data_IF_018192669091
#
_entry.id   IF_018192669091
#
_cell.length_a   1.000
_cell.length_b   1.000
_cell.length_c   1.000
_cell.angle_alpha   90.00
_cell.angle_beta   90.00
_cell.angle_gamma   90.00
#
_symmetry.space_group_name_H-M   'P 1'
#
loop_
_entity.id
_entity.type
_entity.pdbx_description
1 polymer ?
#
# COMPACT_ATOMS: atom_id res chain seq x y z
N UNK A 1 -30.83 13.12 22.27
CA UNK A 1 -30.95 11.55 23.04
C UNK A 1 -30.96 10.72 21.67
N UNK A 2 -32.04 11.24 20.90
CA UNK A 2 -32.41 10.25 19.70
C UNK A 2 -31.91 9.76 18.64
N UNK A 3 -31.58 10.96 18.21
CA UNK A 3 -30.06 10.96 16.73
C UNK A 3 -28.63 10.11 17.32
N UNK A 4 -28.37 10.34 18.45
CA UNK A 4 -27.34 9.47 19.03
C UNK A 4 -27.73 7.97 19.27
N UNK A 5 -29.15 7.69 19.68
CA UNK A 5 -29.47 6.13 19.76
C UNK A 5 -29.52 5.97 18.08
N UNK A 6 -29.69 6.29 17.12
CA UNK A 6 -29.66 6.61 15.88
C UNK A 6 -28.36 5.72 14.98
N UNK A 7 -27.43 6.39 15.98
CA UNK A 7 -25.91 6.67 14.75
C UNK A 7 -25.56 5.20 15.75
N UNK A 8 -25.88 5.14 17.21
CA UNK A 8 -24.99 3.79 17.45
C UNK A 8 -25.85 2.44 16.75
N UNK A 9 -27.03 2.60 16.64
CA UNK A 9 -27.73 1.81 16.03
C UNK A 9 -27.10 1.01 14.57
N UNK A 10 -27.08 2.34 14.29
CA UNK A 10 -26.20 1.98 12.72
C UNK A 10 -25.21 1.72 12.93
N UNK A 11 -23.87 1.75 13.60
CA UNK A 11 -22.83 0.96 13.94
C UNK A 11 -22.76 0.16 14.42
N UNK A 12 -23.73 -0.45 15.77
CA UNK A 12 -23.87 -1.90 15.42
C UNK A 12 -24.61 -3.10 14.41
N UNK A 13 -25.12 -2.24 13.61
CA UNK A 13 -25.58 -2.84 12.21
C UNK A 13 -24.38 -3.33 10.99
N UNK A 14 -23.68 -2.37 11.25
CA UNK A 14 -22.03 -2.12 10.59
C UNK A 14 -21.27 -3.56 11.07
N UNK A 15 -20.77 -3.26 12.11
CA UNK A 15 -20.21 -4.18 13.31
C UNK A 15 -20.74 -5.44 12.92
N UNK A 16 -22.58 -5.75 13.21
CA UNK A 16 -22.54 -7.06 12.54
C UNK A 16 -22.62 -7.36 11.33
N UNK A 17 -22.73 -7.01 10.07
CA UNK A 17 -22.67 -7.43 9.05
C UNK A 17 -20.95 -7.51 8.69
N UNK A 18 -19.89 -6.75 9.50
CA UNK A 18 -18.24 -7.43 8.87
C UNK A 18 -17.74 -8.27 9.94
N UNK A 19 -18.67 -8.72 11.05
CA UNK A 19 -18.10 -9.70 11.74
C UNK A 19 -18.98 -10.56 10.79
N UNK A 20 -19.77 -10.72 10.07
CA UNK A 20 -20.32 -11.74 9.02
C UNK A 20 -19.15 -12.14 7.91
N UNK A 21 -18.61 -11.49 7.66
CA UNK A 21 -17.45 -11.23 6.92
C UNK A 21 -17.81 -10.55 5.33
N UNK A 22 -19.04 -9.82 5.33
CA UNK A 22 -19.98 -8.86 4.61
C UNK A 22 -18.68 -8.22 3.71
N UNK A 23 -18.82 -8.42 2.25
CA UNK A 23 -18.12 -6.67 2.02
C UNK A 23 -17.55 -5.51 2.19
N UNK A 24 -16.85 -5.09 2.76
CA UNK A 24 -16.68 -3.78 3.48
C UNK A 24 -17.90 -2.52 2.43
N UNK A 25 -17.28 -2.63 1.08
CA UNK A 25 -18.23 -1.99 0.53
C UNK A 25 -19.59 -1.93 0.41
N UNK A 26 -20.17 -3.14 0.32
CA UNK A 26 -21.76 -3.24 0.60
C UNK A 26 -22.20 -3.04 2.09
N UNK A 27 -21.41 -3.19 2.92
CA UNK A 27 -21.61 -3.03 4.20
C UNK A 27 -21.49 -1.19 4.48
N UNK A 28 -20.65 -0.61 3.88
CA UNK A 28 -20.65 0.83 4.03
C UNK A 28 -21.87 1.63 3.00
N UNK A 29 -22.06 0.98 2.24
CA UNK A 29 -23.05 1.31 1.17
C UNK A 29 -24.51 1.16 1.96
N UNK A 30 -24.41 -0.01 2.42
CA UNK A 30 -25.89 0.04 3.18
C UNK A 30 -26.02 0.35 4.68
N UNK A 31 -25.00 1.13 5.04
CA UNK A 31 -24.61 1.73 6.24
C UNK A 31 -25.52 3.32 5.70
N UNK A 32 -25.09 4.16 4.25
CA UNK A 32 -25.67 5.01 4.07
C UNK A 32 -27.44 4.84 3.60
N UNK A 33 -27.80 3.71 3.18
CA UNK A 33 -29.21 3.82 3.24
C UNK A 33 -29.80 3.45 4.61
N UNK A 34 -29.19 3.05 5.29
CA UNK A 34 -29.76 2.81 6.83
C UNK A 34 -29.69 4.49 7.95
N UNK A 35 -28.33 5.13 7.35
CA UNK A 35 -28.35 6.55 7.83
C UNK A 35 -29.93 7.47 6.98
N UNK A 36 -29.69 7.36 5.35
CA UNK A 36 -30.91 8.08 4.93
C UNK A 36 -32.25 7.52 5.53
N UNK A 37 -33.11 6.65 5.89
CA UNK A 37 -33.72 6.06 6.11
C UNK A 37 -34.01 6.49 7.86
N UNK A 38 -33.29 6.46 8.89
CA UNK A 38 -33.16 6.85 10.26
C UNK A 38 -32.81 7.93 10.34
N UNK A 39 -32.59 9.38 9.55
CA UNK A 39 -32.68 10.78 9.42
C UNK A 39 -33.64 11.25 8.98
N UNK A 40 -34.31 10.00 8.29
CA UNK A 40 -35.87 10.21 7.03
C UNK A 40 -35.57 11.43 6.00
N UNK A 41 -34.22 10.86 4.96
CA UNK A 41 -34.06 12.12 4.24
C UNK A 41 -34.80 11.52 2.97
N UNK A 42 -35.39 12.89 2.33
CA UNK A 42 -36.16 12.52 1.02
C UNK A 42 -35.71 11.40 0.57
N UNK A 43 -36.20 10.89 -0.54
CA UNK A 43 -35.85 9.74 -1.41
C UNK A 43 -34.65 10.62 -2.29
N UNK A 44 -35.47 11.73 -3.04
CA UNK A 44 -34.45 12.40 -4.37
C UNK A 44 -33.44 13.56 -3.94
N UNK A 45 -33.02 13.36 -2.32
CA UNK A 45 -32.11 14.24 -1.84
C UNK A 45 -31.15 13.42 -1.49
N UNK A 46 -31.25 11.81 -0.74
CA UNK A 46 -30.39 10.86 -0.85
C UNK A 46 -29.56 10.50 -2.60
N UNK A 47 -30.43 10.12 -3.18
CA UNK A 47 -30.34 9.82 -4.85
C UNK A 47 -29.26 10.87 -5.35
N UNK A 48 -29.58 12.67 -5.04
CA UNK A 48 -28.74 13.69 -5.36
C UNK A 48 -27.41 13.72 -4.46
N UNK A 49 -27.53 13.41 -3.07
CA UNK A 49 -26.38 13.33 -2.47
C UNK A 49 -25.38 12.33 -3.05
N UNK A 50 -25.70 10.82 -3.33
CA UNK A 50 -25.16 9.51 -3.74
C UNK A 50 -24.37 10.23 -4.80
N UNK A 51 -25.36 10.58 -6.22
CA UNK A 51 -24.74 10.96 -7.45
C UNK A 51 -23.75 11.92 -7.26
N UNK A 52 -23.74 13.39 -6.33
CA UNK A 52 -22.92 14.55 -5.82
C UNK A 52 -21.63 13.91 -5.04
N UNK A 53 -21.66 12.98 -4.21
CA UNK A 53 -20.52 12.21 -4.15
C UNK A 53 -19.78 11.24 -4.93
N UNK A 54 -20.43 11.18 -5.49
CA UNK A 54 -19.48 9.83 -6.60
C UNK A 54 -18.89 10.90 -7.92
N UNK A 55 -19.61 11.84 -8.46
CA UNK A 55 -18.98 12.49 -9.23
C UNK A 55 -18.38 13.67 -8.93
N UNK A 56 -18.09 14.22 -7.22
CA UNK A 56 -16.92 15.06 -6.52
C UNK A 56 -15.44 15.05 -6.90
N UNK A 57 -15.09 15.75 -7.50
CA UNK A 57 -13.96 16.23 -7.70
C UNK A 57 -12.71 15.57 -6.41
N UNK A 58 -12.50 15.06 -5.33
CA UNK A 58 -12.69 14.14 -4.27
C UNK A 58 -12.83 13.03 -4.57
N UNK A 59 -13.55 12.68 -4.89
CA UNK A 59 -13.71 11.16 -5.30
C UNK A 59 -13.34 10.44 -6.35
N UNK A 60 -13.57 11.23 -7.91
CA UNK A 60 -12.61 11.04 -8.77
C UNK A 60 -10.99 11.18 -8.96
N UNK A 61 -10.90 12.30 -7.94
CA UNK A 61 -9.17 12.32 -7.46
C UNK A 61 -9.06 11.05 -6.99
N UNK A 62 -9.75 10.68 -6.02
CA UNK A 62 -9.20 9.03 -5.16
C UNK A 62 -9.12 8.46 -5.62
N UNK A 63 -9.93 7.94 -7.11
CA UNK A 63 -10.30 6.87 -8.07
C UNK A 63 -8.94 7.02 -8.72
N UNK A 64 -8.67 7.64 -9.27
CA UNK A 64 -7.36 8.08 -10.35
C UNK A 64 -5.77 7.95 -8.83
N UNK A 65 -6.12 8.62 -8.02
CA UNK A 65 -4.86 8.08 -7.18
C UNK A 65 -4.60 6.68 -7.29
N UNK A 66 -5.45 5.64 -6.53
CA UNK A 66 -5.87 4.89 -6.17
C UNK A 66 -5.52 3.58 -7.51
N UNK A 67 -6.28 3.91 -8.55
CA UNK A 67 -5.85 3.13 -10.17
C UNK A 67 -3.97 3.18 -10.24
N UNK A 68 -3.75 4.63 -10.16
CA UNK A 68 -1.97 5.25 -10.72
C UNK A 68 -1.50 4.47 -9.51
N UNK A 69 -1.74 4.33 -8.31
CA UNK A 69 -1.05 4.03 -7.51
C UNK A 69 -0.69 2.05 -7.38
N UNK A 70 -1.93 1.45 -7.70
CA UNK A 70 -2.21 0.29 -8.30
C UNK A 70 -0.85 -0.27 -9.77
N UNK A 71 -1.38 0.54 -10.48
CA UNK A 71 -0.75 0.67 -11.80
C UNK A 71 0.44 0.66 -11.22
N UNK A 72 1.21 1.51 -10.96
CA UNK A 72 2.85 2.04 -10.54
C UNK A 72 3.51 0.49 -9.77
N UNK A 73 2.38 0.00 -8.76
CA UNK A 73 3.00 -1.32 -8.18
C UNK A 73 2.96 -2.65 -9.26
N UNK A 74 1.99 -2.70 -10.02
CA UNK A 74 2.24 -3.95 -10.94
C UNK A 74 3.15 -3.41 -12.35
N UNK A 75 3.50 -2.78 -12.39
CA UNK A 75 4.43 -2.21 -13.22
C UNK A 75 5.81 -2.55 -12.79
N UNK A 76 6.11 -2.23 -11.68
CA UNK A 76 7.61 -2.43 -10.76
C UNK A 76 7.23 -3.57 -11.00
N UNK A 77 6.29 -4.45 -11.07
CA UNK A 77 6.32 -6.08 -10.63
C UNK A 77 6.99 -6.61 -11.99
N UNK A 78 6.28 -6.09 -13.37
CA UNK A 78 6.50 -7.32 -14.07
C UNK A 78 7.57 -7.58 -15.17
N UNK A 79 8.78 -6.28 -14.83
CA UNK A 79 9.49 -5.72 -15.36
C UNK A 79 11.33 -6.39 -14.88
N UNK A 80 10.78 -7.44 -13.75
CA UNK A 80 11.79 -8.34 -12.74
C UNK A 80 12.90 -7.35 -12.59
N UNK A 81 12.80 -5.97 -11.83
CA UNK A 81 13.19 -5.14 -11.39
C UNK A 81 13.58 -5.53 -10.00
N UNK A 82 12.47 -6.62 -9.34
CA UNK A 82 12.49 -7.09 -8.05
C UNK A 82 13.78 -8.22 -7.98
N UNK A 83 14.29 -9.35 -9.04
CA UNK A 83 15.14 -9.96 -9.28
C UNK A 83 16.71 -9.01 -8.73
N UNK A 84 17.14 -8.48 -9.69
CA UNK A 84 18.10 -7.41 -9.59
C UNK A 84 18.34 -6.54 -8.20
N UNK A 85 16.83 -6.31 -7.72
CA UNK A 85 16.87 -5.19 -6.68
C UNK A 85 17.19 -6.65 -5.24
N UNK A 86 16.94 -7.60 -5.38
CA UNK A 86 17.23 -8.85 -4.70
C UNK A 86 18.60 -9.24 -4.82
N UNK A 87 19.06 -9.41 -5.50
CA UNK A 87 20.92 -9.48 -5.80
C UNK A 87 21.63 -8.70 -6.13
N UNK A 88 21.21 -7.52 -5.56
CA UNK A 88 21.85 -6.07 -5.45
C UNK A 88 22.40 -6.18 -3.85
N UNK A 89 21.12 -6.42 -3.12
CA UNK A 89 20.79 -6.67 -1.54
C UNK A 89 22.11 -7.29 -1.36
N UNK A 90 22.31 -8.74 -1.68
CA UNK A 90 23.44 -9.45 -1.54
C UNK A 90 24.59 -8.84 -1.33
N UNK A 91 24.97 -7.74 -2.24
CA UNK A 91 26.21 -7.22 -2.54
C UNK A 91 26.31 -5.69 -1.63
N UNK A 92 25.30 -5.52 -1.00
CA UNK A 92 25.17 -4.25 -0.65
C UNK A 92 25.26 -3.96 1.16
N UNK A 93 24.75 -5.49 1.45
CA UNK A 93 24.66 -5.41 3.21
C UNK A 93 25.67 -5.89 3.62
N UNK A 94 26.24 -5.05 4.36
CA UNK A 94 27.61 -6.21 5.17
C UNK A 94 27.64 -7.13 6.65
N UNK A 95 25.89 -6.55 6.76
CA UNK A 95 25.25 -7.70 8.28
C UNK A 95 24.67 -8.68 7.00
N UNK A 96 25.44 -9.93 7.31
CA UNK A 96 24.49 -10.98 6.69
C UNK A 96 23.18 -11.33 7.08
N UNK A 97 22.63 -11.02 8.52
CA UNK A 97 21.27 -11.16 8.75
C UNK A 97 20.15 -10.62 8.10
N UNK A 98 20.72 -9.11 7.62
CA UNK A 98 20.04 -8.44 7.52
C UNK A 98 19.48 -8.76 5.78
N UNK A 99 19.73 -9.24 4.99
CA UNK A 99 19.52 -10.07 3.95
C UNK A 99 18.01 -10.74 4.13
N UNK A 100 17.44 -11.48 5.50
CA UNK A 100 16.40 -12.10 5.63
C UNK A 100 15.57 -11.00 5.88
N UNK A 101 15.82 -9.67 6.11
CA UNK A 101 14.84 -8.63 6.44
C UNK A 101 14.31 -7.93 5.34
N UNK A 102 15.56 -6.89 4.91
CA UNK A 102 15.56 -5.71 4.10
C UNK A 102 15.00 -6.04 2.42
N UNK A 103 15.06 -7.20 2.04
CA UNK A 103 14.35 -7.71 1.07
C UNK A 103 12.80 -7.47 0.57
N UNK A 104 12.04 -7.95 2.20
CA UNK A 104 11.00 -8.19 2.78
C UNK A 104 10.22 -6.74 2.45
N UNK A 105 11.31 -5.70 3.32
CA UNK A 105 11.10 -4.36 3.37
C UNK A 105 10.85 -3.46 2.40
N UNK A 106 11.60 -3.80 1.29
CA UNK A 106 11.36 -2.95 0.17
C UNK A 106 10.25 -3.47 -0.56
N UNK A 107 9.99 -4.82 -0.67
CA UNK A 107 9.04 -5.07 -1.40
C UNK A 107 7.28 -4.60 -0.67
N UNK A 108 8.17 -4.56 0.23
CA UNK A 108 6.45 -3.35 1.31
C UNK A 108 6.38 -2.17 1.01
N UNK A 109 7.23 -1.39 0.13
CA UNK A 109 7.20 -0.08 -0.31
C UNK A 109 6.09 0.08 -1.40
N UNK A 110 6.02 -1.48 -2.10
CA UNK A 110 5.03 -1.16 -3.26
C UNK A 110 3.24 -1.93 -2.56
N UNK A 111 2.56 -0.77 -3.18
CA UNK A 111 0.79 -1.22 -2.98
C UNK A 111 0.61 -2.57 -3.91
N UNK A 112 1.15 -3.62 -3.99
CA UNK A 112 0.62 -5.02 -4.89
C UNK A 112 0.30 -5.98 -4.40
N UNK A 113 -1.05 -6.31 -4.67
CA UNK A 113 -1.58 -7.69 -4.62
C UNK A 113 -0.59 -8.71 -4.88
N UNK A 114 -0.31 -8.95 -3.56
CA UNK A 114 0.53 -10.72 -4.03
C UNK A 114 2.21 -10.58 -3.36
N UNK A 115 2.18 -8.97 -3.01
CA UNK A 115 4.19 -9.16 -2.30
C UNK A 115 4.60 -10.06 -1.77
N UNK A 116 3.38 -10.65 -0.99
CA UNK A 116 4.11 -12.08 -0.05
C UNK A 116 4.65 -13.37 -1.01
N UNK A 117 4.45 -13.36 -1.93
CA UNK A 117 4.53 -14.25 -3.02
C UNK A 117 5.70 -14.05 -3.59
N UNK A 118 5.80 -12.94 -3.75
CA UNK A 118 7.05 -12.11 -4.46
C UNK A 118 8.17 -12.24 -3.28
N UNK A 119 8.51 -11.84 -2.11
CA UNK A 119 9.44 -12.06 -1.05
C UNK A 119 9.37 -13.57 -0.26
N UNK A 120 8.42 -14.45 -0.55
CA UNK A 120 8.51 -15.74 0.06
C UNK A 120 9.30 -15.96 -0.48
N UNK A 121 9.76 -16.65 -1.57
CA UNK A 121 10.88 -17.20 -2.14
C UNK A 121 12.71 -17.02 -1.81
N UNK A 122 12.53 -15.49 -1.39
CA UNK A 122 13.88 -14.51 -1.23
C UNK A 122 14.19 -15.02 -0.08
N UNK A 123 13.21 -14.89 1.21
CA UNK A 123 13.38 -15.01 2.54
C UNK A 123 13.59 -16.38 2.73
N UNK A 124 12.93 -17.60 1.82
CA UNK A 124 13.16 -19.04 1.63
C UNK A 124 14.88 -19.44 1.61
N UNK A 125 15.27 -19.09 0.06
CA UNK A 125 16.70 -19.51 -0.04
C UNK A 125 17.37 -18.94 0.78
N UNK A 126 17.19 -17.38 1.55
CA UNK A 126 18.08 -16.50 2.51
C UNK A 126 18.18 -17.36 3.72
N UNK A 127 16.83 -18.08 4.09
CA UNK A 127 17.02 -18.44 4.88
C UNK A 127 17.22 -19.92 5.41
N UNK A 128 17.88 -20.94 4.64
CA UNK A 128 18.46 -22.01 4.58
C UNK A 128 19.77 -22.03 4.87
N UNK A 129 20.54 -20.75 4.81
CA UNK A 129 21.94 -20.65 5.19
C UNK A 129 21.65 -21.13 7.04
N UNK A 130 20.80 -20.54 7.73
CA UNK A 130 20.50 -20.77 8.88
C UNK A 130 19.87 -21.92 9.34
N UNK A 131 19.49 -22.59 8.50
CA UNK A 131 18.59 -23.48 8.57
C UNK A 131 16.93 -23.08 9.78
N UNK A 132 16.90 -22.10 9.08
CA UNK A 132 15.22 -21.73 9.83
C UNK A 132 14.52 -22.08 9.85
N UNK A 133 13.65 -22.44 10.63
CA UNK A 133 12.18 -23.27 10.50
C UNK A 133 11.20 -22.67 9.65
N UNK A 134 10.48 -23.08 8.71
CA UNK A 134 9.21 -22.10 8.26
C UNK A 134 8.67 -21.11 8.78
N UNK A 135 8.35 -21.62 10.21
CA UNK A 135 7.70 -20.52 11.08
C UNK A 135 8.38 -18.73 10.71
N UNK A 136 9.78 -19.17 10.86
CA UNK A 136 10.85 -18.15 11.39
C UNK A 136 10.83 -17.04 9.71
N UNK A 137 11.14 -18.25 9.23
CA UNK A 137 10.63 -17.63 7.77
C UNK A 137 9.36 -17.02 7.35
N UNK A 138 8.40 -17.27 7.65
CA UNK A 138 7.07 -16.50 7.38
C UNK A 138 7.00 -15.76 8.25
N UNK A 139 7.34 -15.60 9.39
CA UNK A 139 7.46 -14.38 10.04
C UNK A 139 8.54 -13.01 10.00
N UNK A 140 9.61 -13.53 9.43
CA UNK A 140 10.82 -12.23 9.00
C UNK A 140 9.96 -11.62 7.92
N UNK A 141 9.62 -12.47 7.16
CA UNK A 141 8.95 -12.43 5.52
C UNK A 141 7.72 -11.53 5.90
N UNK A 142 6.85 -11.35 7.27
CA UNK A 142 5.58 -11.12 7.02
C UNK A 142 6.02 -9.65 7.70
N UNK A 143 6.65 -9.61 8.91
CA UNK A 143 6.93 -8.60 10.12
C UNK A 143 7.35 -7.66 9.27
N UNK A 144 8.68 -7.75 8.24
CA UNK A 144 9.46 -6.89 7.72
C UNK A 144 8.55 -5.98 6.65
N UNK A 145 7.60 -6.75 5.52
CA UNK A 145 6.90 -6.28 4.75
C UNK A 145 6.02 -5.68 5.14
N UNK A 146 5.48 -5.36 6.61
CA UNK A 146 4.30 -4.63 6.63
C UNK A 146 4.95 -3.48 7.89
N UNK A 147 6.20 -3.18 8.05
CA UNK A 147 6.86 -2.03 8.75
C UNK A 147 5.91 -1.03 8.23
N UNK A 148 5.51 -0.72 7.00
CA UNK A 148 5.69 0.95 6.39
C UNK A 148 4.04 0.72 6.48
N UNK A 149 3.28 0.03 6.46
CA UNK A 149 1.79 0.51 6.92
C UNK A 149 1.47 0.88 7.71
N UNK A 150 2.03 1.27 8.87
CA UNK A 150 1.37 2.76 9.53
C UNK A 150 1.78 4.43 8.75
N UNK A 151 3.09 4.29 8.45
CA UNK A 151 2.92 5.75 7.66
C UNK A 151 3.35 5.61 6.47
N UNK A 152 3.47 4.99 4.96
CA UNK A 152 3.45 5.23 3.76
C UNK A 152 2.66 5.74 3.05
N UNK A 153 2.71 6.97 2.75
CA UNK A 153 1.45 7.43 1.99
C UNK A 153 1.20 6.64 0.56
N UNK A 154 1.92 5.80 0.00
CA UNK A 154 1.20 4.92 -1.26
C UNK A 154 0.10 3.70 -0.97
N UNK A 155 0.01 3.87 0.59
CA UNK A 155 -0.94 2.77 0.70
C UNK A 155 -2.56 3.00 0.92
N UNK A 156 -3.27 2.20 0.68
CA UNK A 156 -4.80 2.55 -0.05
C UNK A 156 -5.05 2.58 1.28
N UNK A 157 -4.75 2.44 2.21
CA UNK A 157 -5.67 2.35 4.07
C UNK A 157 -5.25 4.22 4.06
N UNK A 158 -3.68 4.24 4.34
CA UNK A 158 -3.47 5.71 4.29
C UNK A 158 -4.21 6.95 3.57
N UNK A 159 -4.37 6.30 2.41
CA UNK A 159 -5.18 7.33 1.41
C UNK A 159 -6.41 7.38 1.64
N UNK A 160 -7.38 6.35 1.93
CA UNK A 160 -8.43 5.97 2.00
C UNK A 160 -8.62 7.28 3.90
N UNK A 161 -8.11 7.24 4.63
CA UNK A 161 -8.07 7.70 6.15
C UNK A 161 -7.68 8.99 5.73
N UNK A 162 -6.56 9.51 4.53
CA UNK A 162 -6.43 10.90 4.22
C UNK A 162 -7.59 11.55 4.01
N UNK A 163 -7.90 10.94 2.57
CA UNK A 163 -9.77 11.38 2.46
C UNK A 163 -11.14 11.17 3.62
N UNK A 164 -10.95 10.48 4.46
CA UNK A 164 -12.31 10.29 5.86
C UNK A 164 -11.92 11.41 6.12
N UNK A 165 -10.88 11.60 6.74
CA UNK A 165 -10.37 12.40 8.03
C UNK A 165 -10.03 13.93 7.44
N UNK A 166 -10.24 14.00 6.17
CA UNK A 166 -9.73 15.66 5.56
C UNK A 166 -8.35 15.92 6.33
N UNK A 167 -7.23 15.03 6.80
CA UNK A 167 -6.29 15.38 6.84
C UNK A 167 -5.12 15.32 5.97
N UNK A 168 -4.59 15.71 5.42
CA UNK A 168 -3.24 15.97 4.16
C UNK A 168 -2.46 14.54 4.63
N UNK A 169 -2.18 13.81 3.66
CA UNK A 169 -1.71 12.56 3.93
C UNK A 169 -0.38 12.60 4.69
N UNK A 170 0.12 13.56 4.05
CA UNK A 170 1.92 14.13 4.68
C UNK A 170 1.60 13.97 5.98
N UNK A 171 0.66 15.04 6.87
CA UNK A 171 0.59 14.68 7.94
C UNK A 171 0.15 13.59 8.81
N UNK A 172 -0.27 12.83 8.08
CA UNK A 172 -0.85 11.22 8.53
C UNK A 172 0.38 10.49 8.55
N UNK A 173 1.17 10.56 7.06
CA UNK A 173 2.53 9.92 7.07
C UNK A 173 3.29 10.56 8.21
N UNK A 174 3.57 11.52 8.38
CA UNK A 174 4.85 12.09 9.43
C UNK A 174 4.35 12.17 10.75
N UNK A 175 3.15 12.28 11.22
CA UNK A 175 2.58 11.19 12.74
C UNK A 175 2.74 10.34 12.87
N UNK A 176 2.04 9.36 12.01
CA UNK A 176 2.91 7.73 12.23
C UNK A 176 3.82 7.15 11.84
N UNK A 177 5.52 8.14 10.98
CA UNK A 177 6.51 7.57 10.79
C UNK A 177 7.43 6.61 12.06
N UNK A 178 7.03 7.69 13.27
CA UNK A 178 7.63 6.61 14.63
C UNK A 178 7.27 5.66 14.67
N UNK A 179 5.86 5.21 14.21
CA UNK A 179 5.29 3.28 15.03
C UNK A 179 6.66 2.90 13.28
N UNK A 180 6.58 3.30 12.27
CA UNK A 180 7.11 2.64 11.15
C UNK A 180 8.72 2.15 12.07
N UNK A 181 9.26 3.14 12.37
CA UNK A 181 10.39 3.21 13.12
C UNK A 181 10.32 2.04 14.59
N UNK A 182 9.75 2.50 15.15
CA UNK A 182 9.49 1.13 16.15
C UNK A 182 8.90 -0.49 15.82
N UNK A 183 8.40 -0.73 15.01
CA UNK A 183 8.46 -1.91 14.14
C UNK A 183 9.51 -2.04 13.30
N UNK A 184 10.38 -1.76 12.81
CA UNK A 184 11.66 -2.05 12.09
C UNK A 184 12.24 -2.00 13.57
N UNK A 185 12.76 -1.46 14.41
CA UNK A 185 13.70 -1.74 15.61
C UNK A 185 12.95 -2.81 16.21
N UNK A 186 12.20 -3.06 16.66
CA UNK A 186 11.54 -4.20 17.21
C UNK A 186 11.78 -5.70 16.29
N UNK A 187 11.70 -5.89 15.20
CA UNK A 187 11.83 -6.80 14.20
C UNK A 187 13.43 -6.54 13.92
N UNK A 188 13.84 -6.08 14.19
CA UNK A 188 15.94 -6.06 13.96
C UNK A 188 16.09 -6.63 15.43
N UNK A 189 15.23 -6.28 16.49
CA UNK A 189 15.89 -6.98 17.67
C UNK A 189 15.25 -8.62 17.42
N UNK A 190 14.45 -8.63 17.34
CA UNK A 190 13.67 -10.21 17.05
C UNK A 190 14.86 -10.94 16.39
N UNK A 191 15.16 -10.15 15.21
CA UNK A 191 16.02 -11.08 14.29
C UNK A 191 17.61 -11.34 14.92
N UNK A 192 18.23 -10.35 15.56
CA UNK A 192 19.52 -10.45 15.84
C UNK A 192 19.52 -11.13 17.07
N UNK A 193 18.32 -11.21 17.85
CA UNK A 193 18.18 -12.64 19.03
C UNK A 193 17.94 -13.72 18.92
N UNK A 194 17.28 -14.24 17.56
CA UNK A 194 17.55 -15.44 17.45
C UNK A 194 18.26 -16.28 16.37
N UNK A 195 18.77 -15.39 15.73
CA UNK A 195 19.95 -15.61 14.02
C UNK A 195 20.80 -15.24 14.61
N UNK A 196 21.86 -16.52 14.92
CA UNK A 196 23.13 -15.87 15.13
C UNK A 196 24.43 -15.19 13.61
N UNK A 197 25.18 -14.15 13.97
CA UNK A 197 25.65 -14.05 12.90
C UNK A 197 26.49 -15.17 12.48
N UNK A 198 26.49 -14.97 11.09
CA UNK A 198 27.48 -16.07 10.15
C UNK A 198 28.66 -15.22 9.23
N UNK A 199 29.70 -16.01 9.13
CA UNK A 199 30.58 -15.28 8.31
C UNK A 199 30.08 -14.58 6.91
N UNK A 200 30.90 -13.48 6.49
CA UNK A 200 30.34 -12.92 5.59
C UNK A 200 30.42 -13.55 4.11
N UNK A 201 29.75 -14.01 3.29
CA UNK A 201 29.21 -13.98 2.02
C UNK A 201 30.44 -13.37 0.97
N UNK A 202 31.60 -13.84 0.44
CA UNK A 202 31.92 -12.94 -0.17
C UNK A 202 31.78 -12.80 -1.23
N UNK A 203 30.87 -11.70 -1.91
CA UNK A 203 30.58 -10.94 -3.23
C UNK A 203 31.27 -10.50 -3.58
N UNK A 204 32.07 -10.84 -4.68
CA UNK A 204 32.51 -10.15 -5.72
C UNK A 204 32.59 -9.12 -6.42
N UNK A 205 31.37 -8.37 -6.25
CA UNK A 205 30.13 -7.30 -6.81
C UNK A 205 31.29 -6.34 -6.50
N UNK A 206 31.08 -5.14 -7.68
CA UNK A 206 31.46 -3.78 -6.72
C UNK A 206 30.17 -2.85 -6.40
N UNK A 207 30.06 -2.24 -4.66
CA UNK A 207 29.16 -2.19 -4.11
C UNK A 207 28.24 -1.19 -4.51
N UNK A 208 29.25 0.12 -5.12
CA UNK A 208 28.95 1.06 -6.05
C UNK A 208 27.80 0.93 -7.57
N UNK A 209 28.01 -0.14 -7.80
CA UNK A 209 27.26 -0.62 -9.17
C UNK A 209 26.09 -1.09 -8.31
N UNK A 210 25.89 -2.25 -7.37
CA UNK A 210 24.84 -3.06 -6.99
C UNK A 210 23.68 -1.49 -6.31
N UNK A 211 24.71 -0.39 -5.92
CA UNK A 211 23.45 0.30 -5.01
C UNK A 211 22.88 1.76 -6.36
N UNK A 212 23.52 1.52 -7.04
CA UNK A 212 22.87 2.30 -9.12
C UNK A 212 22.10 1.34 -9.35
N UNK A 213 22.01 0.07 -9.36
CA UNK A 213 21.19 -0.99 -9.76
C UNK A 213 19.72 -0.70 -8.52
N UNK A 214 20.17 -0.94 -7.11
CA UNK A 214 18.84 -0.55 -6.60
C UNK A 214 18.31 0.73 -6.49
N UNK A 215 19.12 1.55 -6.78
CA UNK A 215 17.97 3.04 -7.10
C UNK A 215 17.61 3.21 -8.42
N UNK A 216 17.94 2.74 -9.60
CA UNK A 216 17.18 2.28 -10.82
C UNK A 216 16.12 1.53 -10.34
N UNK A 217 16.21 0.44 -9.77
CA UNK A 217 15.09 -0.31 -9.46
C UNK A 217 13.72 0.20 -8.44
N UNK A 218 13.94 1.10 -8.30
CA UNK A 218 12.81 1.41 -7.41
C UNK A 218 12.78 3.22 -7.30
N UNK A 219 13.27 3.60 -8.32
CA UNK A 219 13.41 5.44 -8.54
C UNK A 219 11.89 5.99 -8.67
N UNK A 220 10.65 5.00 -9.66
CA UNK A 220 9.33 5.57 -9.40
C UNK A 220 9.06 5.87 -8.15
N UNK A 221 9.45 5.02 -6.97
CA UNK A 221 8.66 5.27 -5.63
C UNK A 221 9.48 6.28 -5.33
N UNK A 222 11.24 6.35 -5.35
CA UNK A 222 11.49 7.68 -4.57
C UNK A 222 11.36 8.55 -5.68
N UNK A 223 10.51 9.19 -6.91
CA UNK A 223 10.35 10.08 -7.51
C UNK A 223 8.52 10.88 -6.77
N UNK A 224 7.86 9.47 -6.81
CA UNK A 224 6.64 9.71 -5.97
C UNK A 224 6.67 10.67 -4.56
N UNK A 225 7.43 9.99 -4.09
CA UNK A 225 7.79 10.76 -2.66
C UNK A 225 8.96 11.98 -2.36
N UNK A 226 9.58 12.29 -3.40
CA UNK A 226 9.94 13.58 -3.74
C UNK A 226 9.01 14.59 -3.84
N UNK A 227 8.04 13.96 -5.20
CA UNK A 227 6.93 15.25 -5.77
C UNK A 227 6.00 15.64 -4.53
N UNK A 228 5.56 14.69 -3.63
CA UNK A 228 4.44 14.68 -2.55
C UNK A 228 5.37 15.75 -1.77
N UNK A 229 6.18 14.97 -0.73
CA UNK A 229 7.14 15.60 0.52
C UNK A 229 8.20 17.03 0.54
N UNK A 230 8.72 16.99 -0.69
CA UNK A 230 9.53 18.72 -1.70
C UNK A 230 9.12 19.16 -2.01
N UNK A 231 8.48 18.76 -3.29
CA UNK A 231 7.75 19.70 -4.42
C UNK A 231 6.37 20.03 -3.80
N UNK A 232 5.69 19.51 -2.77
CA UNK A 232 4.29 19.72 -2.45
C UNK A 232 3.56 19.26 -3.61
N UNK A 233 3.73 18.32 -4.64
CA UNK A 233 2.58 17.99 -5.72
C UNK A 233 1.30 17.57 -5.16
N UNK A 234 0.20 17.50 -5.63
CA UNK A 234 -0.54 16.50 -5.42
C UNK A 234 -0.57 15.18 -5.68
N UNK A 235 -1.08 13.99 -4.83
CA UNK A 235 -0.53 12.85 -4.80
C UNK A 235 -1.11 12.67 -6.44
N UNK A 236 -2.59 12.43 -7.08
CA UNK A 236 -3.13 12.58 -7.96
C UNK A 236 -2.21 12.98 -8.91
N UNK A 237 -1.57 14.56 -9.06
CA UNK A 237 -0.65 14.76 -10.25
C UNK A 237 1.50 14.05 -9.74
N UNK A 238 1.44 13.54 -8.82
CA UNK A 238 2.78 13.35 -8.06
C UNK A 238 2.73 11.98 -9.12
N UNK A 239 1.32 10.71 -8.77
CA UNK A 239 1.63 9.62 -9.52
C UNK A 239 1.33 9.46 -10.80
N UNK A 240 0.56 10.44 -11.43
CA UNK A 240 0.16 10.30 -12.65
C UNK A 240 1.86 10.88 -13.67
N UNK A 241 2.49 11.93 -13.50
CA UNK A 241 3.81 11.98 -13.90
C UNK A 241 4.71 11.33 -13.98
N UNK A 242 5.02 10.58 -12.53
CA UNK A 242 5.79 9.04 -12.34
C UNK A 242 5.01 8.43 -13.11
N UNK A 243 4.04 7.83 -13.26
CA UNK A 243 3.52 6.93 -13.98
C UNK A 243 3.54 6.94 -15.59
N UNK A 244 3.55 8.21 -16.41
CA UNK A 244 4.09 9.15 -17.60
C UNK A 244 5.36 8.33 -17.95
N UNK A 245 6.44 9.26 -16.66
CA UNK A 245 7.75 9.19 -17.16
C UNK A 245 8.25 7.41 -16.79
N UNK A 246 7.75 6.44 -16.00
CA UNK A 246 8.14 5.52 -16.23
C UNK A 246 7.64 4.59 -17.40
N UNK A 247 6.49 4.81 -17.87
CA UNK A 247 6.05 4.54 -19.18
C UNK A 247 6.96 4.63 -20.34
N UNK A 248 8.08 5.94 -20.35
CA UNK A 248 8.88 6.12 -21.22
C UNK A 248 10.22 5.40 -21.30
N UNK A 249 10.54 5.00 -20.12
CA UNK A 249 11.62 5.12 -19.82
C UNK A 249 11.62 3.24 -19.88
N UNK A 250 10.47 2.54 -19.51
CA UNK A 250 10.37 1.05 -19.48
C UNK A 250 10.35 0.80 -21.13
N UNK A 251 10.02 1.77 -22.12
CA UNK A 251 9.79 0.79 -23.36
C UNK A 251 8.74 -0.05 -23.63
N UNK A 252 7.55 -0.09 -23.08
CA UNK A 252 6.30 -0.82 -22.84
C UNK A 252 5.73 -0.80 -23.84
N UNK A 253 5.39 -2.28 -24.85
CA UNK A 253 4.40 -2.37 -26.41
C UNK A 253 3.19 -2.37 -25.37
N UNK A 254 2.39 -1.40 -26.14
CA UNK A 254 1.04 -1.20 -26.21
C UNK A 254 0.36 -2.01 -25.74
N UNK A 255 0.49 -3.43 -25.96
CA UNK A 255 -0.21 -4.52 -25.15
C UNK A 255 -0.16 -4.66 -23.90
N UNK A 256 1.01 -4.83 -23.24
CA UNK A 256 1.99 -4.98 -22.31
C UNK A 256 0.90 -3.55 -21.15
N UNK A 257 0.86 -2.85 -21.48
CA UNK A 257 0.25 -1.43 -21.05
C UNK A 257 -1.00 -1.45 -20.77
N UNK A 258 -1.62 -1.98 -21.62
CA UNK A 258 -3.38 -1.75 -21.31
C UNK A 258 -3.32 -3.16 -20.49
N UNK A 259 -2.58 -4.70 -20.55
CA UNK A 259 -2.83 -5.40 -19.59
C UNK A 259 -2.54 -5.30 -18.32
N UNK A 260 -1.12 -4.25 -18.01
CA UNK A 260 -1.44 -3.82 -16.67
C UNK A 260 -2.41 -2.64 -16.44
N UNK A 261 -2.76 -1.93 -16.90
CA UNK A 261 -4.25 -1.27 -16.88
C UNK A 261 -5.57 -1.60 -16.19
N UNK A 262 -5.62 -2.77 -17.01
CA UNK A 262 -6.52 -3.59 -16.54
C UNK A 262 -6.47 -4.28 -15.12
N UNK A 263 -5.40 -4.89 -15.15
CA UNK A 263 -5.09 -5.51 -14.39
C UNK A 263 -5.51 -4.75 -12.27
N UNK A 264 -4.96 -3.65 -12.59
CA UNK A 264 -4.55 -2.38 -11.53
C UNK A 264 -6.46 -1.89 -11.59
N UNK A 265 -6.96 -2.06 -11.86
CA UNK A 265 -8.48 -1.32 -11.72
C UNK A 265 -9.46 -2.50 -11.11
N UNK A 266 -9.59 -2.42 -10.08
CA UNK A 266 -10.57 -4.02 -8.98
C UNK A 266 -11.94 -3.12 -8.79
N UNK A 267 -12.91 -3.83 -9.47
CA UNK A 267 -14.23 -3.26 -9.43
C UNK A 267 -14.49 -3.33 -7.72
N UNK A 268 -13.90 -4.19 -7.06
CA UNK A 268 -14.02 -4.19 -5.51
C UNK A 268 -13.88 -3.41 -5.01
N UNK A 269 -12.68 -2.94 -5.41
CA UNK A 269 -11.86 -1.56 -4.90
C UNK A 269 -12.57 -0.49 -5.15
N UNK A 270 -13.12 -0.20 -6.18
CA UNK A 270 -13.70 0.72 -6.63
C UNK A 270 -15.17 0.77 -6.06
N UNK A 271 -15.69 -0.33 -5.81
CA UNK A 271 -17.01 0.16 -5.20
C UNK A 271 -16.76 0.17 -3.59
N UNK A 272 -15.56 0.17 -2.94
CA UNK A 272 -15.28 0.00 -1.54
C UNK A 272 -15.25 1.94 -1.71
N UNK A 273 -14.38 2.35 -2.87
CA UNK A 273 -14.45 3.73 -2.61
C UNK A 273 -15.37 4.57 -2.65
N UNK A 274 -16.66 4.34 -4.16
CA UNK A 274 -17.56 4.67 -4.22
C UNK A 274 -18.33 4.94 -2.65
N UNK A 275 -18.66 3.78 -2.19
CA UNK A 275 -19.67 3.12 -0.56
C UNK A 275 -19.00 4.14 0.07
N UNK A 276 -17.28 4.53 0.53
CA UNK A 276 -16.51 5.24 1.22
C UNK A 276 -17.31 6.23 1.40
N UNK A 277 -17.34 6.92 -0.12
CA UNK A 277 -17.18 8.15 -0.35
C UNK A 277 -18.60 8.77 -0.10
N UNK A 278 -20.02 7.78 -0.95
CA UNK A 278 -20.98 8.15 -0.34
C UNK A 278 -21.49 8.19 1.05
N UNK A 279 -20.84 7.27 1.88
CA UNK A 279 -21.10 7.28 2.88
C UNK A 279 -20.95 8.48 3.86
N UNK A 280 -19.78 8.94 3.87
CA UNK A 280 -18.92 10.21 3.90
C UNK A 280 -19.69 11.38 3.97
N UNK A 281 -20.46 11.67 2.81
CA UNK A 281 -21.03 12.67 2.43
C UNK A 281 -22.42 13.00 2.86
N UNK A 282 -23.22 11.92 3.51
CA UNK A 282 -24.31 11.63 4.08
C UNK A 282 -24.68 11.36 5.50
N UNK A 283 -23.62 11.06 6.68
CA UNK A 283 -22.81 10.87 7.24
C UNK A 283 -22.51 12.17 7.84
#
# INVERSE_FOLDING_TARGET
MADLLRIVLIVLVLIFLIKKKWDLGFVLFIGTLLTGVAFRLDFPVLARNILEALISTETLSLFGIIILVLYLGNLLQLKGNFKKMVDSFKNLIPEPRLILALPSSFIGLLPMIGGALMSAPIVEEAGQRWKLTPAWKTFLNYWFRHIWEYSWPLYVNMILASAILQIPIKRIATVQFPFTVLAAILGLIILFKHVHRLPDEKTGGKFLKSLLNLILSIWPIFLVIMLIFVFKFSMLLALAATAFLTQIFFRMDFRERSRILWQSISLKTIFLIASVMVFKRIL
#
